data_IF_680532093134
#
_entry.id   IF_680532093134
#
_cell.length_a   1.000
_cell.length_b   1.000
_cell.length_c   1.000
_cell.angle_alpha   90.00
_cell.angle_beta   90.00
_cell.angle_gamma   90.00
#
_symmetry.space_group_name_H-M   'P 1'
#
loop_
_entity.id
_entity.type
_entity.pdbx_description
1 polymer ?
#
# COMPACT_ATOMS: atom_id res chain seq x y z
N UNK A 1 50.62 -40.14 26.42
CA UNK A 1 49.08 -39.49 27.38
C UNK A 1 49.04 -38.46 27.11
N UNK A 2 50.44 -37.30 26.62
CA UNK A 2 50.34 -36.08 26.41
C UNK A 2 49.68 -35.50 25.26
N UNK A 3 49.66 -36.36 24.05
CA UNK A 3 48.66 -36.12 22.52
C UNK A 3 47.30 -36.34 22.64
N UNK A 4 46.61 -36.79 23.74
CA UNK A 4 45.62 -37.13 24.34
C UNK A 4 44.84 -35.52 24.76
N UNK A 5 45.54 -35.56 25.43
CA UNK A 5 45.27 -33.94 26.15
C UNK A 5 44.35 -32.71 25.92
N UNK A 6 45.84 -32.95 24.48
CA UNK A 6 46.21 -32.09 23.53
C UNK A 6 45.07 -31.94 22.92
N UNK A 7 44.48 -32.98 22.18
CA UNK A 7 43.32 -33.21 20.90
C UNK A 7 41.82 -33.03 22.04
N UNK A 8 41.51 -33.41 23.07
CA UNK A 8 40.94 -32.89 23.71
C UNK A 8 40.39 -31.42 23.90
N UNK A 9 41.56 -30.70 24.41
CA UNK A 9 41.73 -29.30 24.08
C UNK A 9 41.19 -28.74 23.02
N UNK A 10 41.92 -29.06 22.12
CA UNK A 10 42.12 -29.07 20.77
C UNK A 10 40.18 -28.72 20.00
N UNK A 11 39.70 -30.26 20.35
CA UNK A 11 37.87 -30.26 19.77
C UNK A 11 36.98 -29.59 20.86
N UNK A 12 37.61 -29.34 22.43
CA UNK A 12 36.77 -28.43 22.96
C UNK A 12 36.84 -27.14 22.92
N UNK A 13 37.59 -26.42 22.03
CA UNK A 13 37.91 -25.30 21.10
C UNK A 13 37.12 -24.89 20.11
N UNK A 14 37.15 -26.15 19.29
CA UNK A 14 36.71 -26.04 18.21
C UNK A 14 34.93 -26.33 18.09
N UNK A 15 34.37 -26.85 19.72
CA UNK A 15 32.91 -26.66 20.24
C UNK A 15 32.63 -25.59 20.13
N UNK A 16 33.17 -24.62 21.18
CA UNK A 16 33.32 -23.54 21.88
C UNK A 16 33.03 -22.26 20.17
N UNK A 17 33.95 -22.40 19.59
CA UNK A 17 34.11 -21.75 18.79
C UNK A 17 32.45 -22.04 17.43
N UNK A 18 32.35 -22.89 17.43
CA UNK A 18 30.90 -23.71 16.53
C UNK A 18 29.70 -23.01 17.39
N UNK A 19 29.63 -23.26 18.66
CA UNK A 19 28.71 -22.48 19.52
C UNK A 19 28.49 -21.43 19.53
N UNK A 20 29.71 -20.08 20.15
CA UNK A 20 29.68 -18.81 19.53
C UNK A 20 29.31 -18.61 18.38
N UNK A 21 29.62 -19.07 17.24
CA UNK A 21 29.34 -19.09 16.00
C UNK A 21 27.18 -18.98 15.96
N UNK A 22 26.87 -19.89 16.30
CA UNK A 22 25.28 -19.91 16.56
C UNK A 22 24.64 -18.79 17.20
N UNK A 23 25.30 -18.78 18.39
CA UNK A 23 25.02 -18.14 19.24
C UNK A 23 24.69 -16.59 18.43
N UNK A 24 25.44 -16.39 18.29
CA UNK A 24 25.97 -14.84 17.22
C UNK A 24 25.03 -15.07 15.89
N UNK A 25 24.79 -15.91 15.46
CA UNK A 25 23.53 -16.12 14.20
C UNK A 25 22.29 -16.22 15.01
N UNK A 26 21.92 -16.28 15.79
CA UNK A 26 20.63 -16.37 16.21
C UNK A 26 20.22 -15.29 16.53
N UNK A 27 21.58 -14.38 17.55
CA UNK A 27 21.27 -12.92 17.69
C UNK A 27 20.55 -12.17 16.55
N UNK A 28 21.41 -12.47 15.54
CA UNK A 28 21.55 -11.59 14.31
C UNK A 28 20.04 -11.62 13.69
N UNK A 29 20.02 -13.13 13.88
CA UNK A 29 18.58 -12.89 12.81
C UNK A 29 17.69 -12.44 13.96
N UNK A 30 17.95 -12.71 14.91
CA UNK A 30 16.62 -12.04 16.29
C UNK A 30 16.74 -10.20 16.09
N UNK A 31 17.18 -9.99 16.08
CA UNK A 31 17.71 -7.93 15.89
C UNK A 31 17.04 -8.21 14.23
N UNK A 32 17.42 -8.95 12.85
CA UNK A 32 16.63 -8.40 12.05
C UNK A 32 15.28 -9.00 11.73
N UNK A 33 14.33 -9.91 12.43
CA UNK A 33 13.63 -10.12 12.76
C UNK A 33 12.51 -8.93 13.19
N UNK A 34 13.33 -8.28 14.47
CA UNK A 34 12.31 -6.76 15.17
C UNK A 34 12.57 -5.98 14.10
N UNK A 35 13.00 -6.05 13.27
CA UNK A 35 13.46 -4.60 12.58
C UNK A 35 12.53 -5.19 11.33
N UNK A 36 12.20 -5.66 10.59
CA UNK A 36 11.04 -6.56 9.81
C UNK A 36 9.85 -6.38 10.70
N UNK A 37 9.64 -6.65 12.08
CA UNK A 37 8.18 -6.47 12.57
C UNK A 37 8.07 -5.08 12.86
N UNK A 38 8.87 -4.27 12.74
CA UNK A 38 8.65 -2.76 12.95
C UNK A 38 8.50 -1.87 12.23
N UNK A 39 9.43 -2.55 10.94
CA UNK A 39 8.71 -2.04 9.60
C UNK A 39 7.46 -2.55 8.88
N UNK A 40 6.79 -3.28 9.25
CA UNK A 40 5.40 -4.17 8.90
C UNK A 40 4.34 -3.27 9.35
N UNK A 41 4.57 -2.85 10.70
CA UNK A 41 3.82 -2.21 11.73
C UNK A 41 3.73 -1.15 11.10
N UNK A 42 4.79 -0.41 10.60
CA UNK A 42 4.63 1.08 10.09
C UNK A 42 3.72 1.10 8.67
N UNK A 43 3.73 0.08 7.91
CA UNK A 43 2.88 0.36 6.68
C UNK A 43 1.75 -0.48 6.82
N UNK A 44 1.19 -1.16 8.10
CA UNK A 44 -0.19 -1.43 8.15
C UNK A 44 -1.19 -0.52 9.34
N UNK A 45 -0.38 0.38 9.63
CA UNK A 45 -1.27 1.42 10.41
C UNK A 45 -1.85 2.64 8.90
N UNK A 46 -2.23 2.28 7.63
CA UNK A 46 -3.08 3.13 7.54
C UNK A 46 -4.30 2.85 8.33
N UNK A 47 -5.12 4.10 8.94
CA UNK A 47 -6.16 3.69 9.62
C UNK A 47 -7.23 3.49 8.57
N UNK A 48 -8.04 2.18 8.85
CA UNK A 48 -9.20 1.48 8.57
C UNK A 48 -10.28 2.50 8.41
N UNK A 49 -10.54 3.04 7.44
CA UNK A 49 -11.48 3.92 7.47
C UNK A 49 -12.55 3.42 8.12
N UNK A 50 -13.30 3.27 9.01
CA UNK A 50 -14.55 2.96 9.10
C UNK A 50 -15.58 3.22 8.10
N UNK A 51 -16.04 2.45 7.43
CA UNK A 51 -17.01 2.92 6.11
C UNK A 51 -18.37 2.26 7.15
N UNK A 52 -18.92 3.40 7.27
CA UNK A 52 -20.35 3.45 8.20
C UNK A 52 -21.10 2.68 6.85
N UNK A 53 -22.07 2.07 7.14
CA UNK A 53 -23.16 1.32 5.75
C UNK A 53 -24.11 2.82 5.34
N UNK A 54 -24.30 2.68 4.14
CA UNK A 54 -24.60 3.68 3.14
C UNK A 54 -23.28 5.24 3.36
N UNK A 55 -22.46 4.73 3.02
CA UNK A 55 -21.70 6.04 3.00
C UNK A 55 -21.53 6.91 1.56
N UNK A 56 -20.83 7.40 1.39
CA UNK A 56 -20.43 8.42 -0.09
C UNK A 56 -18.77 8.49 -0.29
N UNK A 57 -18.34 8.11 -1.29
CA UNK A 57 -16.98 8.23 -1.37
C UNK A 57 -16.72 9.14 -2.69
N UNK A 58 -15.90 10.13 -1.52
CA UNK A 58 -15.82 11.07 -2.57
C UNK A 58 -14.42 11.01 -3.25
N UNK A 59 -14.26 11.24 -4.39
CA UNK A 59 -12.97 11.35 -5.28
C UNK A 59 -12.75 12.71 -5.68
N UNK A 60 -11.68 13.57 -5.08
CA UNK A 60 -11.27 14.51 -5.59
C UNK A 60 -10.33 14.28 -6.90
N UNK A 61 -11.15 15.14 -8.30
CA UNK A 61 -10.07 15.45 -9.64
C UNK A 61 -9.76 16.85 -9.69
N UNK A 62 -9.79 17.41 -8.13
CA UNK A 62 -8.49 18.46 -8.42
C UNK A 62 -7.41 18.51 -9.11
N UNK A 63 -6.32 17.29 -9.29
CA UNK A 63 -5.11 17.60 -9.17
C UNK A 63 -4.92 16.88 -10.63
N UNK A 64 -3.79 16.90 -11.14
CA UNK A 64 -3.70 16.59 -12.53
C UNK A 64 -3.06 15.12 -12.15
N UNK A 65 -3.47 13.95 -13.08
CA UNK A 65 -3.39 12.53 -12.53
C UNK A 65 -1.76 11.96 -13.53
N UNK A 66 -1.31 11.53 -13.19
CA UNK A 66 -0.31 10.62 -13.71
C UNK A 66 -0.51 9.74 -14.32
N UNK A 67 -0.51 9.29 -16.02
CA UNK A 67 -0.71 7.73 -16.58
C UNK A 67 0.23 6.79 -15.64
N UNK A 68 1.62 6.89 -15.99
CA UNK A 68 2.53 6.59 -15.83
C UNK A 68 2.82 5.87 -14.40
N UNK A 69 2.70 4.49 -14.52
CA UNK A 69 3.24 3.95 -12.94
C UNK A 69 4.83 4.47 -12.63
N UNK A 70 4.55 5.57 -11.43
CA UNK A 70 5.45 5.98 -11.08
C UNK A 70 6.13 5.01 -9.89
N UNK A 71 7.53 4.27 -10.52
CA UNK A 71 7.81 3.39 -9.59
C UNK A 71 7.98 4.27 -8.17
N UNK A 72 7.43 4.00 -6.97
CA UNK A 72 7.32 4.35 -5.67
C UNK A 72 8.23 4.82 -5.61
N UNK A 73 9.13 5.77 -5.75
CA UNK A 73 10.69 6.17 -4.93
C UNK A 73 10.51 6.41 -3.59
N UNK A 74 11.40 6.09 -2.26
CA UNK A 74 10.76 5.59 -1.64
C UNK A 74 10.53 7.34 -0.42
N UNK A 75 10.73 8.32 -1.40
CA UNK A 75 10.39 9.32 -0.48
C UNK A 75 9.76 10.83 -1.57
N UNK A 76 8.76 9.81 -2.58
CA UNK A 76 8.02 10.86 -3.29
C UNK A 76 6.40 10.80 -2.72
N UNK A 77 5.83 12.13 -2.90
CA UNK A 77 4.31 12.03 -2.10
C UNK A 77 3.79 11.31 -3.05
N UNK A 78 2.31 10.72 -2.47
CA UNK A 78 1.44 9.94 -2.69
C UNK A 78 0.49 10.59 -3.59
N UNK A 79 1.33 10.98 -5.39
CA UNK A 79 0.53 11.23 -6.10
C UNK A 79 -0.23 10.52 -6.89
N UNK A 80 -1.67 10.00 -6.50
CA UNK A 80 -2.85 9.12 -6.81
C UNK A 80 -2.38 9.17 -8.40
N UNK A 81 -2.14 7.88 -8.91
CA UNK A 81 -2.27 7.93 -10.62
C UNK A 81 -3.67 7.57 -11.05
N UNK A 82 -4.09 8.28 -12.09
CA UNK A 82 -4.90 7.82 -12.89
C UNK A 82 -5.58 6.61 -12.69
N UNK A 83 -4.97 5.18 -12.91
CA UNK A 83 -5.35 3.76 -13.03
C UNK A 83 -5.61 3.44 -10.99
N UNK A 84 -4.78 3.98 -10.45
CA UNK A 84 -5.50 3.78 -8.42
C UNK A 84 -7.30 4.70 -8.73
N UNK A 85 -7.03 5.96 -9.46
CA UNK A 85 -8.61 6.20 -9.04
C UNK A 85 -9.74 5.67 -9.73
N UNK A 86 -9.40 4.50 -11.06
CA UNK A 86 -10.24 3.97 -12.15
C UNK A 86 -10.29 2.56 -11.14
N UNK A 87 -9.41 2.40 -10.45
CA UNK A 87 -9.56 1.09 -9.20
C UNK A 87 -10.84 1.33 -8.39
N UNK A 88 -10.47 2.93 -7.62
CA UNK A 88 -11.03 3.49 -6.56
C UNK A 88 -12.28 3.22 -6.85
N UNK A 89 -13.16 3.53 -8.12
CA UNK A 89 -14.13 3.42 -8.46
C UNK A 89 -14.70 2.48 -8.59
N UNK A 90 -13.96 1.29 -9.51
CA UNK A 90 -14.24 0.20 -9.33
C UNK A 90 -14.58 -0.59 -7.67
N UNK A 91 -13.51 -0.30 -6.76
CA UNK A 91 -14.04 -1.60 -5.72
C UNK A 91 -14.99 -0.46 -5.12
N UNK A 92 -14.88 0.73 -5.16
CA UNK A 92 -16.24 1.49 -4.45
C UNK A 92 -18.00 0.81 -5.16
N UNK A 93 -17.58 0.61 -6.79
CA UNK A 93 -19.11 0.16 -7.53
C UNK A 93 -19.28 -1.37 -6.85
N UNK A 94 -18.46 -2.05 -6.21
CA UNK A 94 -18.80 -3.61 -5.71
C UNK A 94 -18.90 -3.72 -3.67
N UNK A 95 -18.43 -2.53 -3.14
CA UNK A 95 -18.35 -2.47 -2.21
C UNK A 95 -20.05 -2.60 -1.13
N UNK A 96 -21.03 -2.91 -1.05
CA UNK A 96 -22.38 -3.22 -0.60
C UNK A 96 -22.12 -2.06 0.72
N UNK A 97 -21.32 -1.46 1.20
CA UNK A 97 -21.55 -0.52 1.92
C UNK A 97 -21.03 1.22 1.48
N UNK A 98 -21.24 1.14 0.74
CA UNK A 98 -21.67 2.30 -0.49
C UNK A 98 -22.35 2.30 -1.26
N UNK A 99 -22.81 3.56 -0.80
CA UNK A 99 -24.38 3.69 -1.56
C UNK A 99 -24.27 5.12 -2.94
N UNK A 100 -22.80 5.41 -2.98
CA UNK A 100 -22.48 6.04 -4.17
C UNK A 100 -21.07 6.63 -4.09
N UNK A 101 -20.97 7.38 -5.45
CA UNK A 101 -19.37 7.84 -5.37
C UNK A 101 -19.70 9.52 -6.04
N UNK A 102 -19.30 10.67 -5.18
CA UNK A 102 -19.42 12.21 -5.20
C UNK A 102 -17.98 12.02 -6.24
N UNK A 103 -18.23 12.83 -6.98
CA UNK A 103 -16.86 13.22 -8.51
C UNK A 103 -16.73 14.96 -8.15
N UNK A 104 -15.56 15.23 -7.44
CA UNK A 104 -15.44 16.81 -7.48
C UNK A 104 -14.16 17.13 -8.55
N UNK A 105 -15.04 17.62 -9.12
CA UNK A 105 -14.36 18.59 -10.27
C UNK A 105 -13.87 19.65 -10.31
N UNK A 106 -12.67 20.08 -10.65
CA UNK A 106 -12.15 21.37 -10.52
C UNK A 106 -11.25 21.94 -11.74
N UNK A 107 -11.83 22.50 -12.72
CA UNK A 107 -10.86 22.66 -14.34
C UNK A 107 -10.71 21.40 -14.86
N UNK A 108 -10.03 21.78 -16.06
CA UNK A 108 -9.04 20.94 -17.11
C UNK A 108 -8.40 19.75 -15.77
N UNK A 109 -8.63 19.39 -15.34
CA UNK A 109 -7.97 18.16 -14.09
C UNK A 109 -7.43 16.83 -15.11
N UNK A 110 -8.62 16.35 -15.79
CA UNK A 110 -8.48 15.57 -16.48
C UNK A 110 -8.05 15.43 -18.32
N UNK A 111 -7.62 14.58 -18.85
CA UNK A 111 -7.38 14.49 -20.28
C UNK A 111 -8.42 14.12 -20.89
N UNK A 112 -9.05 14.26 -22.66
CA UNK A 112 -10.21 13.67 -22.79
C UNK A 112 -10.33 12.42 -22.08
N UNK A 113 -9.39 11.20 -22.89
CA UNK A 113 -9.25 10.20 -22.66
C UNK A 113 -9.37 9.42 -21.13
N UNK A 114 -8.85 10.19 -20.17
CA UNK A 114 -8.75 10.26 -18.92
C UNK A 114 -10.31 10.05 -18.53
N UNK A 115 -11.06 11.22 -19.14
CA UNK A 115 -12.62 11.42 -18.84
C UNK A 115 -13.45 10.59 -19.59
N UNK A 116 -13.10 10.15 -20.54
CA UNK A 116 -13.73 8.96 -21.15
C UNK A 116 -13.86 7.69 -20.25
N UNK A 117 -12.49 7.28 -19.83
CA UNK A 117 -12.43 6.02 -19.25
C UNK A 117 -13.38 6.20 -17.56
N UNK A 118 -12.77 7.35 -17.05
CA UNK A 118 -13.81 7.68 -16.20
C UNK A 118 -15.20 7.75 -16.17
N UNK A 119 -16.01 8.10 -16.92
CA UNK A 119 -17.73 8.11 -17.36
C UNK A 119 -17.37 6.48 -17.95
N UNK A 120 -16.25 6.01 -18.33
CA UNK A 120 -17.02 4.40 -18.46
C UNK A 120 -17.40 3.42 -17.23
N UNK A 121 -16.16 3.48 -16.17
CA UNK A 121 -16.38 3.44 -15.03
C UNK A 121 -17.70 3.78 -14.11
N UNK A 122 -17.70 4.76 -14.39
CA UNK A 122 -19.26 5.77 -13.57
C UNK A 122 -19.76 5.21 -14.07
N UNK A 123 -20.26 5.01 -15.33
CA UNK A 123 -21.33 4.09 -16.20
C UNK A 123 -21.42 2.83 -15.14
N UNK A 124 -20.39 1.81 -15.37
CA UNK A 124 -20.53 0.80 -14.27
C UNK A 124 -21.14 0.53 -13.41
N UNK A 125 -20.29 1.80 -12.36
CA UNK A 125 -20.79 1.44 -10.96
C UNK A 125 -22.72 2.12 -11.36
N UNK A 126 -22.72 2.72 -11.62
CA UNK A 126 -24.37 2.92 -12.18
C UNK A 126 -25.26 1.44 -12.38
N UNK A 127 -24.58 0.71 -13.07
CA UNK A 127 -25.21 -0.04 -13.38
C UNK A 127 -24.80 -1.69 -12.39
N UNK A 128 -24.69 -1.27 -11.36
CA UNK A 128 -24.72 -1.65 -9.87
C UNK A 128 -24.84 -0.95 -8.81
N UNK A 129 -25.98 -0.10 -9.57
CA UNK A 129 -27.07 0.36 -8.19
C UNK A 129 -26.05 1.47 -7.58
N UNK A 130 -25.23 2.16 -8.02
CA UNK A 130 -24.16 2.94 -7.83
C UNK A 130 -24.92 4.56 -8.08
N UNK A 131 -25.18 5.48 -7.03
CA UNK A 131 -25.57 6.56 -7.27
C UNK A 131 -23.88 7.71 -7.78
N UNK A 132 -24.16 8.31 -8.72
CA UNK A 132 -22.77 8.85 -9.16
C UNK A 132 -23.38 10.41 -8.96
N UNK A 133 -22.54 11.22 -8.38
CA UNK A 133 -22.75 12.50 -8.54
C UNK A 133 -21.72 13.51 -8.68
N UNK A 134 -21.58 14.18 -9.95
CA UNK A 134 -20.75 15.37 -10.24
C UNK A 134 -20.53 16.66 -9.33
N UNK A 135 -19.76 17.11 -8.83
CA UNK A 135 -19.75 18.13 -8.39
C UNK A 135 -18.44 19.73 -9.17
N UNK A 136 -19.02 20.43 -9.34
CA UNK A 136 -18.26 21.70 -9.71
C UNK A 136 -17.66 22.39 -9.05
N UNK A 137 -16.54 22.52 -8.83
CA UNK A 137 -16.39 23.80 -7.44
C UNK A 137 -15.90 24.76 -8.29
N UNK A 138 -15.74 25.31 -9.12
CA UNK A 138 -15.75 26.61 -10.32
C UNK A 138 -15.57 26.12 -11.89
N UNK A 139 -16.68 26.59 -12.06
CA UNK A 139 -16.86 26.77 -13.79
C UNK A 139 -16.32 28.15 -14.26
N UNK A 140 -15.39 28.76 -14.59
CA UNK A 140 -15.13 29.74 -14.90
C UNK A 140 -15.37 30.13 -16.73
#
# INVERSE_FOLDING_TARGET
MKILHYLKRFILFVIKEILSFFIKLFLFLFIVGIIISAVIKNFEEKPAVTIKNKAYVLINLADSYNERLLKSNLFEDDSINFYTLLQSVENASYDDRVEGIILKMNGDSLSYAQSEELAHESSMARAADKKIIAYFENVG
#
